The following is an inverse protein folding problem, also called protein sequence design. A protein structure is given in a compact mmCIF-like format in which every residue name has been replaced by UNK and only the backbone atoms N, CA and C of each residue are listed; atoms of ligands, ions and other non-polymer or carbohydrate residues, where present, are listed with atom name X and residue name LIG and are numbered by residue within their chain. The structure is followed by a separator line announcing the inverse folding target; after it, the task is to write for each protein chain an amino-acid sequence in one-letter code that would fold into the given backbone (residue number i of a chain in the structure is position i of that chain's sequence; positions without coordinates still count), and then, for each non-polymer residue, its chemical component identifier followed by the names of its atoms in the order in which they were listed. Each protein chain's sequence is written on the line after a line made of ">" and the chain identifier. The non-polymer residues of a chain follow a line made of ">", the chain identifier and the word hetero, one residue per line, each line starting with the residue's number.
data_IF_377338266507
#
_entry.id   IF_377338266507
#
_cell.length_a   1.000
_cell.length_b   1.000
_cell.length_c   1.000
_cell.angle_alpha   90.00
_cell.angle_beta   90.00
_cell.angle_gamma   90.00
#
_symmetry.space_group_name_H-M   'P 1'
#
loop_
_entity.id
_entity.type
_entity.pdbx_description
1 polymer ?
#
# COMPACT_ATOMS: atom_id res chain seq x y z
N UNK A 1 24.05 -26.84 -38.89
CA UNK A 1 25.07 -26.53 -37.78
C UNK A 1 25.87 -25.72 -38.43
N UNK A 2 26.05 -24.36 -38.14
CA UNK A 2 26.84 -24.26 -36.73
C UNK A 2 26.37 -23.59 -36.20
N UNK A 3 26.30 -23.40 -34.57
CA UNK A 3 25.90 -22.92 -32.83
C UNK A 3 27.15 -21.52 -33.12
N UNK A 4 26.68 -20.80 -32.53
CA UNK A 4 27.21 -19.33 -31.42
C UNK A 4 26.16 -18.67 -31.03
N UNK A 5 25.86 -19.29 -29.23
CA UNK A 5 26.96 -18.75 -28.45
C UNK A 5 26.55 -17.29 -27.88
N UNK A 6 25.71 -17.04 -27.25
CA UNK A 6 25.68 -16.01 -26.39
C UNK A 6 26.92 -14.79 -26.21
N UNK A 7 26.36 -13.85 -25.59
CA UNK A 7 26.73 -12.58 -24.78
C UNK A 7 25.56 -12.38 -24.19
N UNK A 8 25.46 -12.53 -22.94
CA UNK A 8 24.53 -12.26 -22.02
C UNK A 8 24.87 -10.23 -21.38
N UNK A 9 23.87 -9.52 -21.71
CA UNK A 9 23.77 -8.10 -21.00
C UNK A 9 22.65 -8.51 -19.92
N UNK A 10 23.24 -8.57 -18.79
CA UNK A 10 22.15 -8.22 -17.22
C UNK A 10 22.19 -7.07 -17.75
N UNK A 11 21.12 -6.42 -17.77
CA UNK A 11 20.75 -4.78 -17.46
C UNK A 11 19.55 -4.95 -16.66
N UNK A 12 20.04 -4.92 -14.99
CA UNK A 12 18.78 -4.51 -13.87
C UNK A 12 17.75 -3.76 -14.62
N UNK A 13 16.59 -3.97 -14.66
CA UNK A 13 15.53 -3.00 -15.02
C UNK A 13 15.06 -3.23 -13.81
N UNK A 14 15.65 -2.14 -12.85
CA UNK A 14 15.25 -1.47 -11.57
C UNK A 14 13.60 -1.07 -11.62
N UNK A 15 12.85 -1.63 -11.20
CA UNK A 15 11.52 -0.94 -11.17
C UNK A 15 11.49 0.15 -10.73
N UNK A 16 11.71 1.16 -11.27
CA UNK A 16 11.59 2.77 -10.67
C UNK A 16 10.38 3.37 -11.32
N UNK A 17 9.36 2.79 -10.12
CA UNK A 17 8.03 3.65 -9.59
C UNK A 17 8.01 3.54 -7.73
N UNK A 18 8.83 4.36 -7.15
CA UNK A 18 8.46 4.36 -6.29
C UNK A 18 9.48 6.03 -5.54
N UNK A 19 8.41 7.14 -6.32
CA UNK A 19 8.81 8.70 -5.81
C UNK A 19 7.42 9.26 -5.81
N UNK A 20 6.58 9.56 -4.78
CA UNK A 20 5.72 10.26 -4.22
C UNK A 20 5.95 10.56 -2.90
N UNK A 21 6.40 11.56 -1.96
CA UNK A 21 6.14 12.17 -1.02
C UNK A 21 5.64 11.70 0.36
N UNK A 22 6.48 11.61 1.50
CA UNK A 22 7.32 12.88 2.67
C UNK A 22 7.76 12.45 3.82
N UNK A 23 9.06 12.68 4.19
CA UNK A 23 9.01 13.70 5.41
C UNK A 23 9.16 13.08 6.71
N UNK A 24 10.30 13.42 7.25
CA UNK A 24 10.19 13.68 9.18
C UNK A 24 9.72 12.75 9.90
N UNK A 25 10.34 12.23 10.61
CA UNK A 25 10.93 12.26 12.32
C UNK A 25 12.07 11.96 12.78
N UNK A 26 12.91 13.02 13.40
CA UNK A 26 14.43 12.44 14.05
C UNK A 26 14.26 11.73 15.45
N UNK A 27 14.86 10.67 15.58
CA UNK A 27 14.97 10.45 17.37
C UNK A 27 16.58 10.01 17.65
N UNK A 28 16.93 11.00 18.75
CA UNK A 28 18.23 11.11 19.01
C UNK A 28 18.33 9.90 20.02
N UNK A 29 19.74 10.26 19.97
CA UNK A 29 20.95 9.94 21.41
C UNK A 29 20.68 8.60 21.63
N UNK A 30 22.06 7.77 22.03
CA UNK A 30 22.54 7.41 23.38
C UNK A 30 21.96 5.89 23.38
N UNK A 31 23.11 5.14 23.53
CA UNK A 31 23.52 4.26 24.72
C UNK A 31 25.12 3.82 24.72
N UNK A 32 25.49 4.02 25.78
CA UNK A 32 27.28 3.79 26.16
C UNK A 32 27.40 3.05 26.65
N UNK A 33 28.12 2.24 26.27
CA UNK A 33 28.95 0.79 27.17
C UNK A 33 29.35 1.03 28.18
N UNK A 34 29.35 0.18 29.69
CA UNK A 34 30.14 -0.04 30.38
C UNK A 34 29.55 -1.47 31.06
N UNK A 35 30.11 -3.13 31.25
CA UNK A 35 29.75 -3.72 32.43
C UNK A 35 31.31 -3.33 33.09
N UNK A 36 31.52 -4.40 33.92
CA UNK A 36 31.43 -5.35 34.76
C UNK A 36 30.83 -4.98 36.56
N UNK A 37 30.64 -6.26 37.08
CA UNK A 37 31.01 -6.12 38.92
C UNK A 37 30.38 -5.82 39.94
N UNK A 38 29.48 -6.07 40.98
CA UNK A 38 30.11 -6.29 42.53
C UNK A 38 29.03 -7.63 42.88
N UNK A 39 29.89 -8.39 43.42
CA UNK A 39 29.37 -9.33 44.83
C UNK A 39 29.60 -9.26 45.62
N UNK A 40 27.79 -9.43 46.22
CA UNK A 40 27.82 -9.61 48.25
C UNK A 40 26.41 -9.82 48.62
N UNK A 41 26.20 -10.53 49.62
CA UNK A 41 24.96 -11.59 49.83
C UNK A 41 23.97 -11.22 50.60
N UNK A 42 23.66 -13.08 50.65
CA UNK A 42 22.67 -13.54 51.22
C UNK A 42 21.99 -12.78 52.45
N UNK A 43 20.28 -11.84 52.41
CA UNK A 43 19.79 -12.33 53.64
C UNK A 43 18.24 -13.33 53.17
N UNK A 44 18.54 -14.44 53.72
CA UNK A 44 17.64 -15.04 53.94
C UNK A 44 16.04 -14.74 54.35
N UNK A 45 15.14 -14.15 54.02
CA UNK A 45 13.78 -13.52 54.51
C UNK A 45 12.91 -14.58 53.97
N UNK A 46 12.30 -14.71 55.19
CA UNK A 46 11.06 -15.86 54.75
C UNK A 46 10.10 -15.15 54.25
N UNK A 47 9.51 -15.42 52.84
CA UNK A 47 8.31 -14.99 52.19
C UNK A 47 7.49 -15.92 52.41
N UNK A 48 6.08 -14.97 53.16
CA UNK A 48 4.76 -16.15 53.20
C UNK A 48 4.26 -16.82 52.07
N UNK A 49 3.65 -17.57 51.63
CA UNK A 49 3.49 -18.36 50.41
C UNK A 49 2.22 -17.51 50.25
N UNK A 50 2.66 -16.85 48.64
CA UNK A 50 1.98 -15.53 47.90
C UNK A 50 1.32 -16.57 47.05
N UNK A 51 -0.01 -16.62 47.58
CA UNK A 51 -1.05 -17.03 46.89
C UNK A 51 -0.88 -16.23 45.44
N UNK A 52 -0.15 -17.06 44.40
CA UNK A 52 -0.27 -16.71 42.89
C UNK A 52 -1.47 -16.83 42.40
N UNK A 53 -1.84 -14.78 42.78
CA UNK A 53 -2.90 -14.75 41.46
C UNK A 53 -2.59 -14.01 40.25
N UNK A 54 -3.24 -15.51 39.68
CA UNK A 54 -3.13 -15.76 38.00
C UNK A 54 -3.39 -14.62 37.34
N UNK A 55 -2.82 -13.90 37.59
CA UNK A 55 -3.62 -12.66 36.82
C UNK A 55 -3.52 -12.62 35.15
N UNK A 56 -4.72 -12.46 35.17
CA UNK A 56 -5.14 -12.94 33.74
C UNK A 56 -4.43 -12.07 33.03
N UNK A 57 -4.06 -12.84 31.62
CA UNK A 57 -3.29 -11.72 30.99
C UNK A 57 -4.08 -10.67 30.13
N UNK A 58 -3.72 -9.43 29.56
CA UNK A 58 -4.33 -8.99 28.95
C UNK A 58 -4.85 -9.39 27.73
N UNK A 59 -6.30 -9.52 27.39
CA UNK A 59 -6.73 -10.28 26.47
C UNK A 59 -6.41 -9.34 25.13
N UNK A 60 -6.08 -9.50 24.73
CA UNK A 60 -5.03 -8.85 23.79
C UNK A 60 -6.40 -8.75 22.62
N UNK A 61 -7.45 -7.39 22.63
CA UNK A 61 -8.38 -7.44 21.87
C UNK A 61 -8.12 -7.18 20.31
N UNK A 62 -8.39 -8.64 19.58
CA UNK A 62 -8.29 -8.38 18.18
C UNK A 62 -8.87 -7.50 17.53
N UNK A 63 -8.87 -6.24 17.03
CA UNK A 63 -9.75 -5.88 16.17
C UNK A 63 -10.27 -6.29 14.65
N UNK A 64 -11.50 -6.10 14.12
CA UNK A 64 -12.10 -6.42 13.17
C UNK A 64 -11.70 -5.97 12.21
N UNK A 65 -11.67 -7.13 10.77
CA UNK A 65 -11.09 -6.38 9.76
C UNK A 65 -11.66 -4.95 9.37
N UNK A 66 -10.67 -4.62 8.23
CA UNK A 66 -11.28 -3.37 7.75
C UNK A 66 -11.06 -3.38 6.30
N UNK A 67 -11.62 -3.44 5.07
CA UNK A 67 -11.73 -3.54 4.16
C UNK A 67 -11.46 -2.22 3.61
N UNK A 68 -10.50 -1.66 2.89
CA UNK A 68 -9.93 -0.30 2.61
C UNK A 68 -8.92 -0.17 1.72
N UNK A 69 -8.38 1.30 1.40
CA UNK A 69 -7.59 1.22 0.80
C UNK A 69 -6.32 0.86 1.37
N UNK A 70 -6.53 1.08 2.87
CA UNK A 70 -4.58 0.68 3.35
C UNK A 70 -4.72 -0.65 2.91
N UNK A 71 -5.72 -1.61 3.22
CA UNK A 71 -5.49 -3.06 3.06
C UNK A 71 -4.74 -3.43 2.13
N UNK A 72 -5.32 -2.67 0.96
CA UNK A 72 -4.67 -2.80 -0.67
C UNK A 72 -3.09 -2.22 -0.23
N UNK A 73 -2.63 -1.40 -0.08
CA UNK A 73 -1.44 -0.89 0.46
C UNK A 73 -0.98 -1.64 1.05
N UNK A 74 -1.37 -2.40 2.07
CA UNK A 74 -0.54 -3.49 2.60
C UNK A 74 -0.36 -4.73 2.08
N UNK A 75 -1.38 -5.60 1.16
CA UNK A 75 -1.13 -6.49 -0.26
C UNK A 75 -0.03 -5.79 -0.94
N UNK A 76 -0.19 -4.87 -1.44
CA UNK A 76 0.79 -4.28 -2.72
C UNK A 76 2.56 -4.08 -1.94
N UNK A 77 2.31 -3.74 -0.54
CA UNK A 77 3.72 -3.27 -0.19
C UNK A 77 4.32 -5.41 0.41
N UNK A 78 3.37 -6.28 0.92
CA UNK A 78 3.98 -7.63 0.83
C UNK A 78 4.56 -8.69 -0.48
N UNK A 79 3.35 -7.96 -1.66
CA UNK A 79 3.75 -8.83 -2.55
C UNK A 79 5.23 -7.90 -3.14
N UNK A 80 5.52 -6.44 -3.23
CA UNK A 80 6.78 -5.72 -3.50
C UNK A 80 7.95 -6.45 -2.30
N UNK A 81 7.95 -6.79 -1.53
CA UNK A 81 8.91 -7.04 -0.44
C UNK A 81 9.03 -8.36 -1.07
N UNK A 82 8.58 -9.44 -1.48
CA UNK A 82 8.74 -10.68 -1.54
C UNK A 82 8.70 -11.43 -2.75
N UNK A 83 9.17 -10.47 -3.61
CA UNK A 83 9.33 -10.97 -5.14
C UNK A 83 9.73 -12.29 -5.25
N UNK A 84 8.25 -13.21 -6.05
CA UNK A 84 8.67 -14.16 -6.49
C UNK A 84 8.30 -15.75 -5.43
N UNK A 85 7.78 -15.49 -4.81
CA UNK A 85 7.77 -16.20 -3.38
C UNK A 85 6.38 -15.94 -3.09
N UNK A 86 5.32 -16.45 -3.52
CA UNK A 86 4.00 -16.55 -3.96
C UNK A 86 4.11 -17.11 -2.03
N UNK A 87 4.36 -18.30 -1.80
CA UNK A 87 4.18 -19.41 -0.85
C UNK A 87 4.34 -18.58 0.94
N UNK A 88 5.67 -17.77 0.69
CA UNK A 88 6.82 -16.94 1.23
C UNK A 88 5.73 -15.96 2.05
N UNK A 89 5.06 -15.05 0.65
CA UNK A 89 3.93 -14.17 0.79
C UNK A 89 2.84 -14.43 1.77
N UNK A 90 1.73 -15.57 1.19
CA UNK A 90 1.27 -16.24 2.37
C UNK A 90 1.20 -16.05 3.17
N UNK A 91 2.53 -16.57 3.88
CA UNK A 91 2.70 -16.95 5.09
C UNK A 91 2.92 -16.06 6.15
N UNK A 92 4.00 -15.00 5.15
CA UNK A 92 4.00 -13.71 6.15
C UNK A 92 2.99 -12.90 6.49
N UNK A 93 1.77 -13.19 5.61
CA UNK A 93 1.08 -11.91 5.61
C UNK A 93 -0.28 -12.75 6.59
N UNK A 94 -0.44 -14.08 6.44
CA UNK A 94 -0.98 -14.79 7.59
C UNK A 94 -0.75 -14.55 9.00
N UNK A 95 1.18 -14.53 9.04
CA UNK A 95 1.52 -14.26 10.60
C UNK A 95 1.43 -12.53 11.27
N UNK A 96 1.27 -12.19 9.98
CA UNK A 96 1.10 -10.43 10.41
C UNK A 96 -0.09 -10.30 10.64
N UNK A 97 -1.31 -10.56 9.92
CA UNK A 97 -2.83 -10.42 10.29
C UNK A 97 -3.19 -11.14 11.84
N UNK A 98 -2.50 -12.58 11.72
CA UNK A 98 -3.49 -13.03 12.63
C UNK A 98 -2.75 -12.66 14.31
N UNK A 99 -1.90 -11.50 14.72
CA UNK A 99 -1.54 -10.86 15.26
C UNK A 99 -2.57 -9.40 15.78
N UNK A 100 -3.18 -9.15 14.77
CA UNK A 100 -4.07 -8.35 15.01
C UNK A 100 -5.27 -8.26 14.72
N UNK A 101 -5.63 -9.73 13.76
CA UNK A 101 -7.17 -10.22 13.95
C UNK A 101 -7.67 -11.34 14.24
N UNK A 102 -8.73 -11.70 14.60
CA UNK A 102 -9.06 -12.81 14.76
C UNK A 102 -9.26 -14.00 13.46
N UNK A 103 -9.54 -14.91 13.61
CA UNK A 103 -9.23 -16.17 12.31
C UNK A 103 -9.73 -15.89 11.50
N UNK A 104 -11.39 -15.58 11.79
CA UNK A 104 -12.26 -15.41 10.70
C UNK A 104 -12.17 -14.29 9.67
N UNK A 105 -11.45 -13.51 10.66
CA UNK A 105 -11.31 -12.31 9.64
C UNK A 105 -9.95 -12.18 8.85
N UNK A 106 -8.74 -13.16 9.53
CA UNK A 106 -7.50 -13.08 8.93
C UNK A 106 -8.16 -14.39 7.65
N UNK A 107 -9.15 -15.38 7.83
CA UNK A 107 -9.61 -16.27 6.73
C UNK A 107 -9.98 -15.03 5.39
N UNK A 108 -11.07 -14.42 5.67
CA UNK A 108 -11.29 -12.80 4.91
C UNK A 108 -10.59 -12.41 4.14
N UNK A 109 -9.43 -11.89 5.19
CA UNK A 109 -8.26 -11.19 4.17
C UNK A 109 -7.59 -11.97 3.63
N UNK A 110 -7.04 -13.16 3.87
CA UNK A 110 -6.47 -14.04 2.86
C UNK A 110 -7.25 -14.22 1.13
N UNK A 111 -8.64 -14.37 1.70
CA UNK A 111 -9.43 -14.67 0.44
C UNK A 111 -9.38 -13.23 -0.38
N UNK A 112 -9.78 -12.59 0.35
CA UNK A 112 -9.47 -10.96 -0.86
C UNK A 112 -8.25 -10.78 -1.40
N UNK A 113 -6.81 -11.14 -0.51
CA UNK A 113 -5.50 -11.14 -0.97
C UNK A 113 -5.37 -12.00 -2.36
N UNK A 114 -6.06 -13.10 -2.19
CA UNK A 114 -5.79 -14.35 -3.34
C UNK A 114 -6.42 -13.75 -4.57
N UNK A 115 -8.05 -12.72 -4.31
CA UNK A 115 -8.42 -12.36 -5.71
C UNK A 115 -7.50 -11.16 -6.37
N UNK A 116 -6.64 -10.57 -5.02
CA UNK A 116 -6.11 -8.97 -5.44
C UNK A 116 -4.92 -9.93 -6.17
N UNK A 117 -4.36 -10.85 -5.68
CA UNK A 117 -3.12 -11.57 -6.45
C UNK A 117 -3.77 -11.66 -7.97
N UNK A 118 -4.91 -12.20 -8.58
CA UNK A 118 -5.26 -12.67 -9.45
C UNK A 118 -5.79 -11.34 -10.76
N UNK A 119 -6.32 -10.19 -9.65
CA UNK A 119 -6.13 -8.83 -10.44
C UNK A 119 -5.21 -8.63 -10.70
N UNK A 120 -3.81 -8.35 -9.87
CA UNK A 120 -2.74 -7.80 -10.28
C UNK A 120 -1.80 -8.18 -11.08
N UNK A 121 -2.56 -10.23 -11.25
CA UNK A 121 -1.74 -10.74 -12.33
C UNK A 121 -2.59 -10.53 -14.11
N UNK A 122 -3.96 -9.91 -13.98
CA UNK A 122 -4.80 -9.96 -15.22
C UNK A 122 -4.55 -8.43 -15.43
N UNK A 123 -4.15 -7.18 -14.46
CA UNK A 123 -3.50 -6.46 -14.64
C UNK A 123 -2.47 -6.03 -15.07
N UNK A 124 -1.34 -6.67 -14.68
CA UNK A 124 -0.41 -6.72 -15.62
C UNK A 124 0.04 -6.88 -17.48
N UNK A 125 -0.96 -8.09 -17.48
CA UNK A 125 -1.56 -8.07 -19.12
C UNK A 125 -1.89 -6.98 -19.91
N UNK A 126 -2.67 -6.36 -19.16
CA UNK A 126 -2.89 -4.71 -19.72
C UNK A 126 -1.63 -3.62 -19.83
N UNK A 127 -1.10 -3.44 -19.19
CA UNK A 127 -0.11 -2.45 -18.23
C UNK A 127 1.00 -2.96 -19.32
N UNK A 128 0.83 -4.27 -19.64
CA UNK A 128 2.25 -4.97 -20.97
C UNK A 128 1.97 -4.34 -22.67
N UNK A 129 0.63 -4.37 -22.92
CA UNK A 129 0.21 -4.25 -23.77
C UNK A 129 -0.01 -2.76 -23.77
N UNK A 130 -0.26 -1.79 -23.14
CA UNK A 130 -0.77 -0.03 -22.97
C UNK A 130 1.05 0.09 -23.23
N UNK A 131 1.86 0.25 -22.24
CA UNK A 131 3.21 -0.11 -22.28
C UNK A 131 4.10 0.41 -23.55
N UNK A 132 3.59 -0.81 -24.77
CA UNK A 132 3.80 -0.70 -26.13
C UNK A 132 2.89 0.09 -26.81
N UNK A 133 1.75 0.23 -26.45
CA UNK A 133 1.05 1.03 -27.02
C UNK A 133 1.21 2.30 -26.47
N UNK A 134 2.40 3.22 -26.51
CA UNK A 134 2.76 4.94 -26.10
C UNK A 134 0.46 5.49 -26.14
N UNK A 135 0.58 5.90 -24.42
CA UNK A 135 -0.25 6.01 -24.21
C UNK A 135 -0.18 7.39 -24.32
N UNK A 136 -1.20 8.24 -25.66
CA UNK A 136 -0.94 9.72 -25.85
C UNK A 136 -2.03 10.65 -25.90
N UNK A 137 -3.06 10.32 -25.11
CA UNK A 137 -4.25 10.98 -25.28
C UNK A 137 -4.85 10.90 -24.27
N UNK A 138 -5.84 11.63 -23.73
CA UNK A 138 -6.81 11.50 -22.43
C UNK A 138 -8.13 10.51 -22.54
N UNK A 139 -8.50 10.12 -24.16
CA UNK A 139 -8.92 9.03 -24.10
C UNK A 139 -8.31 7.32 -24.17
N UNK A 140 -7.18 7.57 -24.78
CA UNK A 140 -6.42 6.44 -23.69
C UNK A 140 -6.44 6.11 -22.41
N UNK A 141 -6.02 6.63 -21.68
CA UNK A 141 -6.53 7.04 -20.21
C UNK A 141 -7.24 6.35 -19.65
N UNK A 142 -8.84 7.66 -20.28
CA UNK A 142 -10.00 7.00 -20.21
C UNK A 142 -10.31 5.30 -19.88
N UNK A 143 -10.13 4.99 -21.40
CA UNK A 143 -9.77 3.61 -21.63
C UNK A 143 -9.58 2.79 -21.07
N UNK A 144 -8.28 3.01 -20.51
CA UNK A 144 -7.19 1.95 -19.73
C UNK A 144 -7.78 2.55 -18.67
N UNK A 145 -8.26 3.12 -18.00
CA UNK A 145 -9.38 2.82 -16.49
C UNK A 145 -10.47 2.35 -16.57
N UNK A 146 -11.37 2.34 -17.53
CA UNK A 146 -12.37 1.36 -17.82
C UNK A 146 -12.20 0.08 -17.69
N UNK A 147 -11.13 -0.53 -18.68
CA UNK A 147 -10.82 -1.64 -18.53
C UNK A 147 -10.39 -2.11 -17.37
N UNK A 148 -9.50 -1.05 -16.60
CA UNK A 148 -9.27 -1.76 -15.24
C UNK A 148 -10.29 -1.76 -14.28
N UNK A 149 -11.23 -0.76 -14.13
CA UNK A 149 -12.14 -0.82 -13.63
C UNK A 149 -13.40 -2.09 -13.75
N UNK A 150 -13.52 -2.51 -15.23
CA UNK A 150 -13.79 -4.19 -15.23
C UNK A 150 -13.01 -5.43 -14.75
N UNK A 151 -11.68 -4.95 -14.85
CA UNK A 151 -10.98 -5.99 -14.44
C UNK A 151 -11.35 -6.20 -12.74
N UNK A 152 -11.22 -4.99 -11.91
CA UNK A 152 -11.30 -5.01 -10.61
C UNK A 152 -12.92 -5.75 -10.12
N UNK A 153 -14.32 -5.16 -11.23
CA UNK A 153 -15.45 -5.72 -10.96
C UNK A 153 -15.31 -7.58 -10.64
N UNK A 154 -14.74 -7.56 -12.04
CA UNK A 154 -14.93 -9.19 -12.38
C UNK A 154 -14.18 -9.94 -10.89
N UNK A 155 -12.54 -9.60 -10.48
CA UNK A 155 -11.87 -10.08 -9.87
C UNK A 155 -12.50 -9.86 -8.32
N UNK A 156 -12.85 -8.75 -8.06
CA UNK A 156 -13.01 -8.22 -6.62
C UNK A 156 -14.75 -8.09 -6.28
N UNK A 157 -15.29 -7.84 -7.44
CA UNK A 157 -16.58 -7.08 -7.05
C UNK A 157 -16.50 -5.90 -6.85
N UNK A 158 -18.18 -5.37 -7.17
CA UNK A 158 -18.02 -3.79 -7.19
C UNK A 158 -17.79 -3.21 -5.46
N UNK A 159 -18.53 -4.27 -4.67
CA UNK A 159 -18.29 -3.47 -3.54
C UNK A 159 -16.51 -3.54 -3.01
N UNK A 160 -16.10 -4.68 -2.95
CA UNK A 160 -14.61 -4.39 -2.56
C UNK A 160 -13.76 -3.40 -3.61
N UNK A 161 -13.88 -3.50 -4.93
CA UNK A 161 -13.82 -2.57 -5.81
C UNK A 161 -13.76 -1.46 -5.03
N UNK A 162 -14.32 -0.94 -5.18
CA UNK A 162 -15.08 0.65 -4.46
C UNK A 162 -14.48 0.51 -3.09
N UNK A 163 -14.17 -0.08 -2.10
CA UNK A 163 -13.48 0.33 -0.75
C UNK A 163 -11.90 0.22 -0.94
N UNK A 164 -11.36 -1.01 -2.03
CA UNK A 164 -10.20 -0.58 -2.01
C UNK A 164 -9.30 0.10 -2.77
N UNK A 165 -10.13 0.70 -3.57
CA UNK A 165 -9.91 1.64 -4.82
C UNK A 165 -10.75 3.19 -5.10
N UNK A 166 -11.25 3.59 -3.95
CA UNK A 166 -12.04 4.72 -3.42
C UNK A 166 -11.67 6.31 -4.80
N UNK A 167 -10.52 5.92 -5.32
CA UNK A 167 -9.96 7.24 -5.46
C UNK A 167 -9.65 7.07 -7.18
N UNK A 168 -9.65 6.32 -7.61
CA UNK A 168 -9.12 5.26 -9.16
C UNK A 168 -9.55 6.43 -10.19
N UNK A 169 -11.25 6.54 -10.15
CA UNK A 169 -11.66 7.89 -11.32
C UNK A 169 -11.55 9.22 -10.85
N UNK A 170 -11.61 9.88 -9.54
CA UNK A 170 -11.26 11.02 -9.68
C UNK A 170 -9.69 11.40 -9.92
N UNK A 171 -9.10 10.40 -9.59
CA UNK A 171 -7.25 10.63 -10.33
C UNK A 171 -7.34 10.46 -11.78
N UNK A 172 -8.20 9.15 -12.31
CA UNK A 172 -8.00 9.55 -14.00
C UNK A 172 -8.66 10.83 -14.39
N UNK A 173 -9.57 11.18 -13.87
CA UNK A 173 -10.37 12.58 -14.41
C UNK A 173 -9.88 13.46 -14.21
N UNK A 174 -8.61 13.42 -13.10
CA UNK A 174 -7.65 14.59 -12.95
C UNK A 174 -6.39 14.78 -14.02
N UNK A 175 -5.99 13.46 -14.18
CA UNK A 175 -4.93 13.58 -15.38
C UNK A 175 -5.24 13.67 -16.34
N UNK A 176 -6.72 12.88 -16.82
CA UNK A 176 -7.59 13.43 -18.18
C UNK A 176 -7.49 14.51 -18.64
N UNK A 177 -7.66 15.39 -17.35
CA UNK A 177 -8.14 16.77 -17.43
C UNK A 177 -6.13 17.81 -17.63
N UNK A 178 -5.63 17.08 -16.98
CA UNK A 178 -4.00 17.72 -17.47
C UNK A 178 -3.67 17.41 -18.59
N UNK A 179 -4.06 16.17 -19.38
CA UNK A 179 -3.25 15.75 -20.64
C UNK A 179 -3.88 16.75 -21.66
N UNK A 180 -5.83 17.08 -21.14
CA UNK A 180 -6.19 18.11 -22.59
C UNK A 180 -5.87 18.87 -22.53
N UNK A 181 -5.58 19.98 -21.46
CA UNK A 181 -4.69 21.00 -21.30
C UNK A 181 -3.45 20.84 -21.85
N UNK A 182 -3.00 20.40 -22.06
CA UNK A 182 -1.54 20.07 -22.35
C UNK A 182 -1.74 20.00 -24.32
N UNK A 183 -2.45 19.13 -24.48
CA UNK A 183 -3.11 19.12 -25.89
C UNK A 183 -3.55 20.28 -27.10
N UNK A 184 -4.29 21.13 -25.84
CA UNK A 184 -4.98 22.48 -25.91
C UNK A 184 -4.30 23.53 -26.86
N UNK A 185 -4.30 23.73 -28.37
CA UNK A 185 -3.20 24.29 -29.01
C UNK A 185 -4.16 25.73 -29.05
N UNK A 186 -5.58 25.78 -28.75
CA UNK A 186 -5.75 26.76 -28.37
C UNK A 186 -6.30 27.96 -27.26
N UNK A 187 -5.34 27.05 -26.63
CA UNK A 187 -4.62 27.81 -25.19
C UNK A 187 -3.87 28.86 -25.29
N UNK A 188 -3.66 30.06 -24.96
CA UNK A 188 -3.29 30.66 -24.92
C UNK A 188 -1.33 30.23 -23.80
N UNK A 189 -0.19 30.59 -24.08
CA UNK A 189 0.46 29.96 -22.70
C UNK A 189 0.69 30.15 -21.31
N UNK A 190 0.03 31.52 -21.56
CA UNK A 190 -0.32 31.93 -19.57
C UNK A 190 -1.25 31.02 -19.08
N UNK A 191 -2.49 30.90 -19.75
CA UNK A 191 -3.96 30.00 -19.92
C UNK A 191 -3.55 29.34 -19.37
N UNK A 192 -3.10 28.07 -20.36
CA UNK A 192 -2.70 26.57 -20.22
C UNK A 192 -2.05 26.45 -18.62
N UNK A 193 -0.69 27.47 -18.41
CA UNK A 193 -0.03 27.02 -16.90
C UNK A 193 -0.84 27.61 -16.34
N UNK A 194 -1.76 28.47 -15.94
CA UNK A 194 -2.74 28.94 -15.06
C UNK A 194 -3.27 28.02 -14.60
N UNK A 195 -4.60 27.13 -15.82
CA UNK A 195 -5.00 25.93 -15.71
C UNK A 195 -4.10 24.63 -15.22
N UNK A 196 -3.31 24.07 -15.80
CA UNK A 196 -2.03 23.07 -15.26
C UNK A 196 -2.09 23.43 -13.55
N UNK A 197 -1.67 24.29 -13.07
CA UNK A 197 -1.53 24.73 -11.60
C UNK A 197 -3.11 24.86 -10.86
N UNK A 198 -4.06 24.94 -11.37
CA UNK A 198 -5.43 24.88 -10.63
C UNK A 198 -5.90 23.32 -10.83
N UNK A 199 -5.63 22.66 -11.94
CA UNK A 199 -5.49 20.80 -11.51
C UNK A 199 -4.57 20.40 -10.54
N UNK A 200 -2.99 20.95 -10.47
CA UNK A 200 -2.27 20.31 -9.93
C UNK A 200 -2.79 20.98 -7.96
N UNK A 201 -3.27 21.37 -7.82
CA UNK A 201 -3.75 22.15 -6.47
C UNK A 201 -4.85 21.40 -5.96
N UNK A 202 -6.09 20.80 -6.92
CA UNK A 202 -6.69 19.84 -6.84
C UNK A 202 -6.06 18.83 -6.27
N UNK A 203 -5.16 18.02 -7.30
CA UNK A 203 -4.85 17.04 -7.27
C UNK A 203 -3.78 17.36 -5.30
N UNK A 204 -3.32 17.83 -5.00
CA UNK A 204 -2.87 17.70 -3.70
C UNK A 204 -3.78 17.85 -2.87
N UNK A 205 -4.99 18.89 -3.14
CA UNK A 205 -5.59 18.52 -2.18
C UNK A 205 -6.37 17.29 -1.71
N UNK A 206 -6.79 16.27 -3.43
CA UNK A 206 -7.23 14.78 -3.34
C UNK A 206 -6.39 14.20 -2.16
N UNK A 207 -4.79 14.56 -3.13
CA UNK A 207 -4.02 13.56 -1.82
C UNK A 207 -3.75 13.78 -0.14
N UNK A 208 -3.99 14.95 0.03
CA UNK A 208 -4.09 14.97 1.80
C UNK A 208 -5.25 15.11 2.13
N UNK A 209 -6.90 14.49 1.30
CA UNK A 209 -7.73 14.04 2.08
C UNK A 209 -7.66 12.77 2.00
N UNK A 210 -6.80 12.20 1.18
CA UNK A 210 -7.42 11.05 1.61
C UNK A 210 -5.52 10.32 2.26
N UNK A 211 -5.03 10.95 2.61
CA UNK A 211 -4.14 10.99 3.52
C UNK A 211 -5.17 11.51 5.40
N UNK A 212 -5.76 12.41 5.13
CA UNK A 212 -6.47 12.43 6.50
C UNK A 212 -7.47 11.42 6.79
N UNK A 213 -8.12 11.21 5.37
CA UNK A 213 -9.40 9.91 5.93
C UNK A 213 -8.57 8.47 6.25
N UNK A 214 -7.37 8.31 5.94
CA UNK A 214 -6.93 7.34 6.84
C UNK A 214 -5.97 7.28 8.03
N UNK A 215 -5.65 9.12 8.16
CA UNK A 215 -5.59 9.19 9.30
C UNK A 215 -6.58 9.07 10.68
N UNK A 216 -7.67 9.52 10.32
CA UNK A 216 -8.68 9.97 11.02
C UNK A 216 -9.51 8.12 11.32
N UNK A 217 -9.25 7.59 10.83
CA UNK A 217 -10.11 6.21 10.97
C UNK A 217 -8.63 4.81 12.29
N UNK A 218 -7.44 5.70 11.95
CA UNK A 218 -6.98 5.05 13.11
C UNK A 218 -6.62 5.70 14.80
N UNK A 219 -7.08 7.34 14.74
CA UNK A 219 -7.60 7.21 15.96
C UNK A 219 -8.42 8.33 15.90
N UNK A 220 -8.95 7.84 17.09
CA UNK A 220 -11.15 8.49 17.09
C UNK A 220 -11.38 9.72 16.64
N UNK A 221 -11.75 10.30 15.59
CA UNK A 221 -11.75 11.94 15.20
C UNK A 221 -13.17 12.42 16.19
N UNK A 222 -12.87 13.39 16.70
CA UNK A 222 -14.28 14.03 17.42
C UNK A 222 -14.89 14.42 15.75
N UNK A 223 -16.28 13.52 16.78
CA UNK A 223 -17.64 13.92 15.74
C UNK A 223 -17.53 15.51 15.46
N UNK A 224 -18.34 16.15 14.80
CA UNK A 224 -18.28 17.85 14.93
C UNK A 224 -19.86 17.40 14.55
#
# INVERSE_FOLDING_TARGET
>A
MPRSMHISLSMVMASATALFFFGVVGFNMSDRLTEPESVSPVILNHVPPVTAQVQPSPSVVKQPLKVDRNLRLFFEHEISQHRGDEAGIRKQLQIDLSSHLNDEDVQQAMRIFENYQRYEHAAAGIEQQESSANIKSAQDIQLLQHQMDILRAEYLGSQLSDQLFPSAHQLSDMVSTQMNILQDHSLDPKERIKQLMATQVQLQAFAQHQDALSACQNSSCPTQ
#
